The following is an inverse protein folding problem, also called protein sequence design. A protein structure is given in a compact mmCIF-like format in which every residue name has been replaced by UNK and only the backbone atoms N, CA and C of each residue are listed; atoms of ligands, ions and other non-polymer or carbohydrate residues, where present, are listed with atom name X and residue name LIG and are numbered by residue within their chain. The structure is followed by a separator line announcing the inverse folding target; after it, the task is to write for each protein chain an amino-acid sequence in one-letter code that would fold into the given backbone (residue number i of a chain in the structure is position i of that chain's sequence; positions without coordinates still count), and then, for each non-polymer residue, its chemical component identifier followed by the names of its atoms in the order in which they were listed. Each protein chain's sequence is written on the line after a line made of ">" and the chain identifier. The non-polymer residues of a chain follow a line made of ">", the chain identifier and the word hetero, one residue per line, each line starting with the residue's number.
data_IF_230291328322
#
_entry.id   IF_230291328322
#
_cell.length_a   1.000
_cell.length_b   1.000
_cell.length_c   1.000
_cell.angle_alpha   90.00
_cell.angle_beta   90.00
_cell.angle_gamma   90.00
#
_symmetry.space_group_name_H-M   'P 1'
#
loop_
_entity.id
_entity.type
_entity.pdbx_description
1 polymer ?
#
# COMPACT_ATOMS: atom_id res chain seq x y z
N UNK A 1 5.41 -1.14 -8.86
CA UNK A 1 5.86 -0.27 -8.75
C UNK A 1 5.01 0.45 -7.41
N UNK A 2 6.34 1.24 -6.30
CA UNK A 2 5.56 1.58 -5.14
C UNK A 2 5.50 3.12 -4.83
N UNK A 3 4.41 3.98 -4.61
CA UNK A 3 4.59 5.19 -4.55
C UNK A 3 4.08 5.51 -3.22
N UNK A 4 3.92 6.74 -2.69
CA UNK A 4 3.70 6.95 -1.41
C UNK A 4 2.45 8.11 -1.92
N UNK A 5 0.71 7.97 -1.03
CA UNK A 5 0.21 8.86 -0.84
C UNK A 5 -0.76 8.71 0.67
N UNK A 6 -1.60 9.69 0.81
CA UNK A 6 -2.46 9.82 1.60
C UNK A 6 -3.43 9.13 1.38
N UNK A 7 -4.20 8.10 2.19
CA UNK A 7 -5.43 7.24 2.09
C UNK A 7 -6.82 7.92 2.96
N UNK A 8 -7.53 8.45 2.01
CA UNK A 8 -8.36 9.60 2.97
C UNK A 8 -9.84 8.79 3.40
N UNK A 9 -10.04 7.63 2.36
CA UNK A 9 -11.01 6.57 2.84
C UNK A 9 -10.26 4.82 1.95
N UNK A 10 -10.21 4.43 2.85
CA UNK A 10 -10.24 2.74 2.61
C UNK A 10 -11.30 1.68 2.82
N UNK A 11 -12.20 1.05 1.96
CA UNK A 11 -13.55 -0.08 2.49
C UNK A 11 -13.23 -0.62 1.70
N UNK A 12 -13.59 -1.93 2.61
CA UNK A 12 -13.11 -3.49 2.54
C UNK A 12 -14.37 -4.41 2.94
N UNK A 13 -14.61 -5.50 2.52
CA UNK A 13 -15.87 -6.22 2.38
C UNK A 13 -16.34 -6.30 3.93
N UNK A 14 -17.48 -5.45 3.82
CA UNK A 14 -18.29 -5.13 4.85
C UNK A 14 -17.96 -4.14 6.10
N UNK A 15 -16.86 -3.74 6.05
CA UNK A 15 -16.01 -2.49 7.00
C UNK A 15 -14.90 -1.75 6.73
N UNK A 16 -14.95 -0.63 6.91
CA UNK A 16 -14.14 0.79 6.23
C UNK A 16 -12.34 0.41 7.51
N UNK A 17 -11.14 -0.05 6.45
CA UNK A 17 -10.02 -0.25 7.29
C UNK A 17 -9.70 1.28 7.64
N UNK A 18 -10.04 2.65 6.88
CA UNK A 18 -9.31 4.05 7.10
C UNK A 18 -10.62 4.23 7.20
N UNK A 19 -10.83 5.11 8.15
CA UNK A 19 -12.16 6.42 8.15
C UNK A 19 -12.46 7.67 7.35
N UNK A 20 -12.89 8.03 6.61
CA UNK A 20 -13.36 8.88 5.59
C UNK A 20 -12.44 10.37 6.58
N UNK A 21 -11.46 10.87 6.38
CA UNK A 21 -10.86 11.95 6.62
C UNK A 21 -10.01 12.94 6.03
N UNK A 22 -9.80 14.19 6.59
CA UNK A 22 -9.45 15.32 5.13
C UNK A 22 -7.29 15.04 5.49
N UNK A 23 -6.92 14.68 6.57
CA UNK A 23 -5.68 14.44 6.48
C UNK A 23 -5.17 13.16 6.03
N UNK A 24 -6.07 12.13 5.84
CA UNK A 24 -5.64 10.58 5.20
C UNK A 24 -5.00 10.24 6.96
N UNK A 25 -4.35 8.98 5.97
CA UNK A 25 -3.18 8.40 6.66
C UNK A 25 -2.44 7.72 6.14
N UNK A 26 -0.68 7.98 5.37
CA UNK A 26 0.21 8.02 4.71
C UNK A 26 0.28 6.19 4.16
N UNK A 27 0.18 6.15 3.12
CA UNK A 27 0.99 4.82 3.03
C UNK A 27 1.77 4.77 1.51
N UNK A 28 2.10 3.73 1.50
CA UNK A 28 3.36 2.92 0.28
C UNK A 28 2.42 1.98 -0.03
N UNK A 29 1.84 2.53 -1.41
CA UNK A 29 0.94 1.89 -2.50
C UNK A 29 1.21 0.76 -3.63
N UNK A 30 1.50 0.12 -3.91
CA UNK A 30 1.81 -0.85 -4.99
C UNK A 30 0.72 -0.33 -6.66
N UNK A 31 1.01 0.45 -7.47
CA UNK A 31 0.47 0.74 -8.51
C UNK A 31 0.15 -0.84 -9.51
N UNK A 32 0.41 -2.02 -9.38
CA UNK A 32 0.31 -3.32 -9.78
C UNK A 32 -1.32 -3.52 -9.35
N UNK A 33 -1.96 -2.96 -8.23
CA UNK A 33 -2.99 -3.25 -6.77
C UNK A 33 -4.08 -2.11 -7.59
N UNK A 34 -4.27 -1.44 -8.91
CA UNK A 34 -4.86 -0.43 -9.31
C UNK A 34 -5.72 -0.78 -9.88
N UNK A 35 -7.46 -0.53 -9.75
CA UNK A 35 -8.18 -0.46 -11.17
C UNK A 35 -9.09 0.77 -10.86
N UNK A 36 -9.69 1.08 -12.37
CA UNK A 36 -10.63 2.10 -12.54
C UNK A 36 -10.79 3.56 -11.43
N UNK A 37 -9.33 4.17 -11.92
CA UNK A 37 -9.03 5.08 -11.32
C UNK A 37 -9.73 6.58 -12.31
N UNK A 38 -10.14 7.37 -11.16
CA UNK A 38 -11.01 8.81 -11.27
C UNK A 38 -11.22 9.60 -10.80
N UNK A 39 -11.42 10.88 -10.77
CA UNK A 39 -11.42 11.85 -10.10
C UNK A 39 -12.91 11.84 -8.93
N UNK A 40 -12.25 12.08 -7.50
CA UNK A 40 -13.16 12.06 -6.65
C UNK A 40 -14.61 13.19 -6.59
N UNK A 41 -15.73 12.48 -6.54
CA UNK A 41 -16.82 13.00 -6.46
C UNK A 41 -16.62 14.57 -5.65
N UNK A 42 -16.83 15.88 -5.92
CA UNK A 42 -17.15 17.06 -5.50
C UNK A 42 -15.36 17.62 -5.13
N UNK A 43 -14.63 16.66 -6.10
CA UNK A 43 -12.97 17.80 -5.85
C UNK A 43 -13.13 18.54 -7.22
N UNK A 44 -12.25 19.46 -7.45
CA UNK A 44 -11.85 19.84 -8.35
C UNK A 44 -11.39 19.26 -9.36
N UNK A 45 -11.18 19.25 -10.64
CA UNK A 45 -10.76 18.49 -11.91
C UNK A 45 -9.05 18.74 -11.85
N UNK A 46 -8.83 17.16 -11.62
CA UNK A 46 -7.25 16.88 -11.33
C UNK A 46 -7.08 16.89 -9.53
N UNK A 47 -8.00 16.75 -8.74
CA UNK A 47 -7.78 16.94 -7.16
C UNK A 47 -7.91 15.09 -6.64
N UNK A 48 -8.16 15.16 -5.77
CA UNK A 48 -7.86 14.10 -5.25
C UNK A 48 -8.53 12.62 -6.45
N UNK A 49 -8.26 11.11 -6.04
CA UNK A 49 -8.58 10.00 -6.95
C UNK A 49 -9.49 9.08 -6.23
N UNK A 50 -10.05 8.49 -6.95
CA UNK A 50 -10.97 7.47 -6.29
C UNK A 50 -10.72 6.14 -6.79
N UNK A 51 -10.40 5.19 -6.87
CA UNK A 51 -10.45 3.89 -7.00
C UNK A 51 -10.53 2.74 -6.60
N UNK A 52 -10.48 0.96 -7.47
CA UNK A 52 -10.27 0.16 -6.54
C UNK A 52 -8.89 -0.80 -6.36
N UNK A 53 -8.48 -0.95 -4.94
CA UNK A 53 -7.29 -1.49 -4.83
C UNK A 53 -7.58 -2.81 -4.75
N UNK A 54 -6.62 -3.94 -4.81
CA UNK A 54 -6.43 -5.13 -4.73
C UNK A 54 -5.34 -6.00 -3.71
N UNK A 55 -5.79 -6.23 -2.65
CA UNK A 55 -4.97 -6.91 -1.38
C UNK A 55 -4.21 -8.01 -2.16
N UNK A 56 -4.98 -8.89 -3.14
CA UNK A 56 -4.51 -9.88 -4.05
C UNK A 56 -4.74 -10.06 -5.32
N UNK A 57 -4.18 -9.58 -6.22
CA UNK A 57 -4.59 -9.55 -7.53
C UNK A 57 -4.97 -10.73 -8.26
N UNK A 58 -3.67 -11.97 -7.80
CA UNK A 58 -3.87 -13.32 -7.85
C UNK A 58 -4.96 -13.99 -7.20
N UNK A 59 -5.74 -13.93 -6.55
CA UNK A 59 -7.19 -14.33 -5.64
C UNK A 59 -8.31 -13.91 -6.38
N UNK A 60 -8.79 -14.48 -7.74
CA UNK A 60 -10.04 -13.97 -8.25
C UNK A 60 -11.33 -13.75 -7.51
N UNK A 61 -11.18 -14.16 -6.36
CA UNK A 61 -12.23 -13.40 -4.91
C UNK A 61 -11.94 -12.71 -4.39
N UNK A 62 -10.42 -11.86 -4.60
CA UNK A 62 -10.83 -10.27 -4.38
C UNK A 62 -11.35 -9.65 -5.09
N UNK A 63 -12.36 -8.92 -4.71
CA UNK A 63 -13.07 -8.24 -5.48
C UNK A 63 -12.73 -6.46 -5.63
N UNK A 64 -11.50 -6.15 -5.27
CA UNK A 64 -10.97 -4.93 -4.88
C UNK A 64 -11.98 -3.81 -3.96
N UNK A 65 -11.09 -3.12 -3.43
CA UNK A 65 -11.48 -2.26 -2.02
C UNK A 65 -11.25 -0.76 -2.56
N UNK A 66 -12.76 -0.02 -2.53
CA UNK A 66 -13.09 0.80 -2.99
C UNK A 66 -11.65 2.09 -1.67
N UNK A 67 -11.13 2.82 -2.28
CA UNK A 67 -10.25 3.91 -2.05
C UNK A 67 -10.10 5.48 -2.38
N UNK A 68 -10.23 5.60 -1.70
CA UNK A 68 -9.45 7.55 -1.98
C UNK A 68 -8.70 8.19 -1.55
N UNK A 69 -7.81 8.66 -2.41
CA UNK A 69 -6.15 9.30 -2.25
C UNK A 69 -6.46 10.40 -2.36
N UNK A 70 -5.78 11.29 -1.26
CA UNK A 70 -5.50 12.88 -1.70
C UNK A 70 -4.04 12.80 -2.72
N UNK A 71 -4.25 12.34 -3.96
CA UNK A 71 -3.40 12.04 -5.42
C UNK A 71 -4.04 12.21 -6.32
N UNK A 72 -3.28 13.26 -7.28
CA UNK A 72 -3.96 13.65 -8.18
C UNK A 72 -4.10 12.41 -9.43
N UNK A 73 -5.40 12.03 -9.96
CA UNK A 73 -4.91 10.89 -11.28
C UNK A 73 -4.07 11.21 -12.66
N UNK A 74 -3.87 12.60 -12.58
CA UNK A 74 -2.78 12.56 -13.71
C UNK A 74 -1.34 11.92 -13.17
N UNK A 75 -1.11 12.66 -12.11
CA UNK A 75 0.02 11.92 -10.92
C UNK A 75 0.31 10.53 -11.46
N UNK A 76 -1.21 10.38 -10.72
CA UNK A 76 -0.72 8.48 -10.21
C UNK A 76 -1.07 7.86 -11.64
N UNK A 77 -1.39 8.09 -12.87
CA UNK A 77 -1.37 7.91 -14.41
C UNK A 77 0.21 7.94 -14.72
N UNK A 78 0.91 8.79 -14.16
CA UNK A 78 2.23 9.02 -14.46
C UNK A 78 3.07 7.72 -13.66
N UNK A 79 2.89 7.98 -12.33
CA UNK A 79 3.80 6.28 -11.63
C UNK A 79 2.92 5.02 -12.21
N UNK A 80 2.09 4.76 -12.40
CA UNK A 80 1.60 3.66 -13.20
C UNK A 80 2.15 3.34 -14.41
N UNK A 81 2.52 4.41 -15.59
CA UNK A 81 3.59 4.18 -16.80
C UNK A 81 5.06 4.23 -16.64
N UNK A 82 5.46 4.60 -15.49
CA UNK A 82 7.22 4.78 -15.30
C UNK A 82 7.24 3.47 -14.18
N UNK A 83 6.33 2.77 -13.79
CA UNK A 83 6.90 1.33 -13.19
C UNK A 83 6.65 0.39 -13.18
N UNK A 84 8.08 0.09 -14.44
CA UNK A 84 8.77 -1.06 -15.28
C UNK A 84 10.05 -1.39 -14.16
N UNK A 85 10.21 -1.36 -13.21
CA UNK A 85 11.58 -2.56 -12.45
C UNK A 85 11.06 -3.78 -12.14
N UNK A 86 11.41 -5.03 -12.52
CA UNK A 86 11.04 -5.49 -11.95
C UNK A 86 12.46 -5.90 -10.56
N UNK A 87 11.93 -5.64 -9.40
CA UNK A 87 12.48 -5.76 -8.53
C UNK A 87 12.04 -6.65 -7.10
N UNK A 88 12.97 -6.66 -6.11
CA UNK A 88 12.84 -7.27 -4.87
C UNK A 88 13.51 -6.29 -3.73
N UNK A 89 12.30 -6.26 -2.71
CA UNK A 89 12.62 -5.48 -1.34
C UNK A 89 12.76 -5.96 -0.51
N UNK A 90 13.67 -6.25 0.29
CA UNK A 90 14.08 -6.41 1.35
C UNK A 90 13.61 -6.03 3.00
N UNK A 91 13.23 -7.31 3.31
CA UNK A 91 12.25 -6.87 4.77
C UNK A 91 12.57 -6.98 5.98
N UNK A 92 13.39 -6.01 6.73
CA UNK A 92 13.93 -6.19 8.16
C UNK A 92 12.74 -6.89 8.99
N UNK A 93 12.03 -7.73 8.99
CA UNK A 93 10.44 -8.21 9.76
C UNK A 93 10.81 -8.54 11.52
N UNK A 94 10.28 -7.80 12.18
CA UNK A 94 10.46 -8.54 13.84
C UNK A 94 9.74 -9.93 13.86
N UNK A 95 10.52 -10.80 14.19
CA UNK A 95 9.88 -11.96 14.60
C UNK A 95 8.55 -12.03 15.45
N UNK A 96 7.84 -12.97 15.28
CA UNK A 96 6.19 -12.75 15.54
C UNK A 96 5.58 -11.33 15.95
N UNK A 97 6.10 -10.35 14.76
CA UNK A 97 5.70 -9.11 15.13
C UNK A 97 6.10 -8.39 16.34
N UNK A 98 7.08 -8.85 17.21
CA UNK A 98 7.23 -8.40 18.52
C UNK A 98 8.52 -7.52 18.31
N UNK A 99 8.43 -6.29 18.50
CA UNK A 99 9.78 -5.42 18.47
C UNK A 99 10.58 -5.49 19.28
N UNK A 100 10.15 -6.11 20.30
CA UNK A 100 11.72 -6.76 21.57
C UNK A 100 12.40 -7.66 21.16
N UNK A 101 12.02 -8.29 20.60
CA UNK A 101 12.54 -9.54 19.50
C UNK A 101 13.39 -9.25 18.35
N UNK A 102 14.57 -9.99 17.59
CA UNK A 102 15.56 -9.41 16.77
C UNK A 102 14.76 -9.48 15.22
N UNK A 103 15.09 -8.67 14.27
CA UNK A 103 14.68 -8.91 12.69
C UNK A 103 15.56 -9.96 12.39
N UNK A 104 14.53 -10.90 10.92
CA UNK A 104 15.20 -11.60 10.16
C UNK A 104 14.99 -10.70 8.98
N UNK A 105 15.50 -10.93 7.91
CA UNK A 105 15.52 -10.30 6.98
C UNK A 105 14.89 -10.99 5.79
N UNK A 106 13.98 -10.69 5.09
CA UNK A 106 12.83 -11.11 4.63
C UNK A 106 12.49 -10.48 2.98
N UNK A 107 13.54 -11.46 1.80
CA UNK A 107 13.23 -10.74 0.36
C UNK A 107 12.26 -11.16 -0.29
N UNK A 108 11.04 -10.01 -0.77
CA UNK A 108 10.01 -10.43 -1.10
C UNK A 108 10.12 -9.38 -2.80
N UNK A 109 9.27 -10.01 -3.78
CA UNK A 109 9.67 -9.23 -5.05
C UNK A 109 8.23 -8.42 -4.82
N UNK A 110 8.80 -7.07 -5.78
CA UNK A 110 7.81 -5.99 -5.44
C UNK A 110 6.23 -6.28 -5.89
N UNK A 111 6.04 -7.61 -7.10
CA UNK A 111 5.05 -7.69 -7.53
C UNK A 111 4.13 -8.50 -6.40
N UNK A 112 4.79 -8.47 -5.54
CA UNK A 112 3.86 -9.50 -4.28
C UNK A 112 3.20 -8.34 -3.00
N UNK A 113 4.15 -7.10 -2.90
CA UNK A 113 4.35 -6.44 -2.07
C UNK A 113 2.43 -5.82 -2.60
N UNK A 114 1.68 -5.67 -1.29
CA UNK A 114 0.53 -4.95 -1.48
C UNK A 114 0.60 -3.75 -0.84
N UNK A 115 1.15 -3.27 0.22
CA UNK A 115 0.82 -1.72 0.71
C UNK A 115 1.79 -2.04 1.92
N UNK A 116 2.27 -0.23 1.98
CA UNK A 116 2.54 -0.83 3.45
C UNK A 116 1.83 0.38 4.33
N UNK A 117 1.71 1.03 5.55
CA UNK A 117 1.62 1.91 6.68
C UNK A 117 2.70 2.16 7.63
N UNK A 118 2.60 3.33 8.22
CA UNK A 118 3.60 3.33 9.29
C UNK A 118 2.89 3.27 10.54
N UNK A 119 3.93 2.68 11.27
CA UNK A 119 3.02 2.42 12.58
C UNK A 119 2.65 3.09 13.50
N UNK A 120 1.50 3.72 14.13
CA UNK A 120 1.40 4.59 14.52
C UNK A 120 2.06 5.21 16.21
N UNK A 121 2.61 4.04 16.72
CA UNK A 121 3.57 4.48 17.63
C UNK A 121 5.02 4.71 17.75
N UNK A 122 5.12 4.25 16.58
CA UNK A 122 6.98 4.26 16.51
C UNK A 122 7.29 4.45 15.24
N UNK A 123 7.89 5.73 15.10
CA UNK A 123 8.14 6.77 13.48
C UNK A 123 8.69 5.71 12.70
N UNK A 124 9.97 4.71 13.01
CA UNK A 124 11.07 4.10 12.34
C UNK A 124 10.20 2.83 11.79
N UNK A 125 9.24 2.15 12.12
CA UNK A 125 8.53 1.01 11.91
C UNK A 125 7.20 1.24 10.63
N UNK A 126 6.69 -0.02 10.14
CA UNK A 126 6.03 0.25 9.23
C UNK A 126 5.16 -1.14 9.11
N UNK A 127 3.77 -1.50 9.01
CA UNK A 127 2.93 -2.56 8.97
C UNK A 127 3.69 -2.89 7.22
N UNK A 128 3.48 -3.99 6.80
CA UNK A 128 3.65 -4.36 5.44
C UNK A 128 3.29 -5.48 4.76
N UNK A 129 1.80 -5.54 4.03
CA UNK A 129 0.72 -6.48 3.68
C UNK A 129 1.33 -7.08 2.49
N UNK A 130 2.04 -8.27 2.31
CA UNK A 130 2.36 -8.74 1.20
C UNK A 130 1.41 -10.27 0.65
N UNK A 131 1.94 -10.34 -0.27
CA UNK A 131 1.04 -12.17 -0.96
C UNK A 131 2.22 -13.32 -0.59
N UNK A 132 2.00 -13.80 0.12
CA UNK A 132 2.96 -14.66 0.97
C UNK A 132 2.89 -16.33 -0.40
N UNK A 133 1.53 -16.20 -0.82
CA UNK A 133 1.39 -17.48 -1.62
C UNK A 133 0.33 -17.03 -2.32
N UNK A 134 -0.40 -17.39 -3.27
CA UNK A 134 -1.06 -17.48 -4.87
C UNK A 134 -2.35 -16.84 -4.03
N UNK A 135 -2.55 -17.09 -2.87
CA UNK A 135 -4.09 -17.01 -2.38
C UNK A 135 -4.24 -16.36 -0.95
N UNK A 136 -3.15 -16.24 -0.66
CA UNK A 136 -2.54 -15.83 1.34
C UNK A 136 -1.83 -13.96 1.54
N UNK A 137 -2.49 -13.44 1.64
CA UNK A 137 -1.86 -12.25 2.38
C UNK A 137 -1.37 -12.47 3.91
N UNK A 138 0.15 -11.64 4.08
CA UNK A 138 0.43 -11.95 5.14
C UNK A 138 0.80 -10.22 5.57
N UNK A 139 0.39 -9.45 7.00
CA UNK A 139 0.95 -8.62 7.67
C UNK A 139 1.90 -8.93 8.54
N UNK A 140 2.94 -8.01 8.55
CA UNK A 140 4.28 -7.71 8.91
C UNK A 140 4.57 -6.65 9.74
N UNK A 141 5.40 -6.34 10.77
CA UNK A 141 6.00 -5.25 11.26
C UNK A 141 7.21 -5.72 10.83
N UNK A 142 8.01 -4.42 10.22
CA UNK A 142 8.68 -4.50 9.80
C UNK A 142 9.54 -3.14 10.48
N UNK A 143 11.27 -3.12 10.71
CA UNK A 143 12.11 -1.85 11.31
C UNK A 143 12.57 -1.55 9.60
N UNK A 144 11.58 -0.56 9.13
CA UNK A 144 11.78 0.53 8.84
C UNK A 144 10.43 1.61 8.44
N UNK A 145 11.12 2.29 7.59
CA UNK A 145 10.11 3.41 7.43
C UNK A 145 9.52 3.56 5.99
N UNK A 146 8.46 3.74 5.82
CA UNK A 146 7.60 4.11 4.20
C UNK A 146 8.62 4.60 2.91
N UNK A 147 9.42 5.57 3.84
CA UNK A 147 9.92 5.40 2.50
C UNK A 147 11.57 5.19 2.61
N UNK A 148 12.03 4.50 3.38
CA UNK A 148 13.29 3.29 3.45
C UNK A 148 12.64 2.15 2.80
N UNK A 149 11.75 2.00 2.79
CA UNK A 149 10.86 1.07 1.61
C UNK A 149 11.02 1.45 0.65
N UNK A 150 10.43 2.88 0.59
CA UNK A 150 10.37 2.99 -1.41
C UNK A 150 11.58 3.08 -2.02
N UNK A 151 12.37 3.60 -0.99
CA UNK A 151 13.85 4.26 -1.85
C UNK A 151 14.76 2.92 -2.16
N UNK A 152 14.16 1.27 -1.61
CA UNK A 152 14.86 0.05 -2.22
C UNK A 152 14.21 -0.44 -3.48
N UNK A 153 13.41 0.67 -4.11
CA UNK A 153 12.16 -0.22 -5.73
C UNK A 153 12.59 0.95 -6.84
#
# INVERSE_FOLDING_TARGET
>A
MLFLSYVMSWQADSWKRVRDTVNGTQYLLNTNRLDSIRVHTGTAAGGDSSLYYFDNPFDHRDSGHYMVLDYPVDDLIHEINTALAHGSITLAVYTNNDPTLATVDTEIGVPYFAYAVADANVATRSWVTYVESGWATKTVLVNSTLAALLAQV
#
